data_IF_714938722624
#
_entry.id   IF_714938722624
#
_cell.length_a   1.000
_cell.length_b   1.000
_cell.length_c   1.000
_cell.angle_alpha   90.00
_cell.angle_beta   90.00
_cell.angle_gamma   90.00
#
_symmetry.space_group_name_H-M   'P 1'
#
loop_
_entity.id
_entity.type
_entity.pdbx_description
1 polymer ?
#
# COMPACT_ATOMS: atom_id res chain seq x y z
N UNK A 1 28.00 23.23 -11.72
CA UNK A 1 27.60 24.66 -11.81
C UNK A 1 28.50 25.67 -10.56
N UNK A 2 29.30 26.54 -11.05
CA UNK A 2 30.09 27.27 -9.96
C UNK A 2 29.23 28.17 -8.69
N UNK A 3 29.21 27.64 -8.02
CA UNK A 3 28.86 28.50 -7.00
C UNK A 3 28.79 29.76 -6.85
N UNK A 4 29.41 30.92 -7.43
CA UNK A 4 29.89 31.87 -7.31
C UNK A 4 28.90 32.69 -8.65
N UNK A 5 27.72 32.59 -9.07
CA UNK A 5 27.09 33.27 -10.16
C UNK A 5 25.59 33.59 -9.94
N UNK A 6 25.14 33.53 -8.60
CA UNK A 6 23.98 33.85 -8.28
C UNK A 6 23.44 35.20 -8.69
N UNK A 7 22.58 35.67 -9.39
CA UNK A 7 22.27 37.00 -9.64
C UNK A 7 21.71 37.90 -8.59
N UNK A 8 21.45 37.35 -7.28
CA UNK A 8 20.99 38.12 -6.02
C UNK A 8 21.96 37.10 -4.89
N UNK A 9 22.59 37.76 -3.99
CA UNK A 9 22.79 37.58 -3.21
C UNK A 9 22.37 37.63 -1.59
N UNK A 10 21.23 36.93 -1.61
CA UNK A 10 20.75 36.80 -0.24
C UNK A 10 21.15 35.75 0.45
N UNK A 11 22.23 36.22 1.35
CA UNK A 11 22.56 35.62 1.66
C UNK A 11 21.89 34.36 2.92
N UNK A 12 22.53 32.77 2.94
CA UNK A 12 22.64 31.93 3.95
C UNK A 12 21.65 31.03 3.60
N UNK A 13 21.48 30.30 2.74
CA UNK A 13 21.54 28.65 2.56
C UNK A 13 22.70 27.30 2.23
N UNK A 14 23.04 27.78 1.45
CA UNK A 14 24.19 26.87 0.69
C UNK A 14 25.82 26.35 1.43
N UNK A 15 25.89 27.50 2.74
CA UNK A 15 27.22 27.64 2.93
C UNK A 15 27.82 26.24 3.70
N UNK A 16 26.84 25.49 4.24
CA UNK A 16 27.28 24.34 4.99
C UNK A 16 26.84 22.92 4.47
N UNK A 17 26.55 22.58 3.57
CA UNK A 17 26.45 21.30 2.78
C UNK A 17 27.24 20.99 1.48
N UNK A 18 28.04 20.79 1.94
CA UNK A 18 29.36 19.87 0.93
C UNK A 18 28.49 18.44 0.01
N UNK A 19 27.37 18.91 0.44
CA UNK A 19 26.47 17.37 -0.56
C UNK A 19 26.16 18.13 -2.08
N UNK A 20 26.64 17.31 -2.84
CA UNK A 20 26.53 17.87 -4.35
C UNK A 20 25.01 17.52 -4.70
N UNK A 21 24.83 18.75 -4.65
CA UNK A 21 23.19 18.91 -5.77
C UNK A 21 22.81 17.66 -6.65
N UNK A 22 21.30 17.38 -6.23
CA UNK A 22 21.57 15.89 -7.35
C UNK A 22 21.33 16.21 -9.02
N UNK A 23 21.71 15.45 -9.64
CA UNK A 23 21.60 16.35 -11.30
C UNK A 23 19.82 16.17 -11.55
N UNK A 24 19.56 17.53 -12.54
CA UNK A 24 18.81 17.78 -13.17
C UNK A 24 17.78 16.21 -13.77
N UNK A 25 18.65 15.53 -13.96
CA UNK A 25 18.35 13.97 -14.42
C UNK A 25 17.66 13.10 -13.32
N UNK A 26 18.07 13.35 -12.32
CA UNK A 26 17.98 12.59 -11.09
C UNK A 26 16.23 12.99 -10.32
N UNK A 27 15.62 14.41 -10.33
CA UNK A 27 15.13 15.13 -10.28
C UNK A 27 13.97 15.10 -10.92
N UNK A 28 14.25 14.88 -12.53
CA UNK A 28 13.35 14.23 -13.34
C UNK A 28 12.51 13.05 -13.19
N UNK A 29 13.75 11.71 -12.68
CA UNK A 29 13.31 10.36 -12.78
C UNK A 29 12.27 10.68 -11.14
N UNK A 30 12.32 11.37 -10.18
CA UNK A 30 11.57 11.49 -9.12
C UNK A 30 10.03 11.81 -9.85
N UNK A 31 10.12 13.19 -10.34
CA UNK A 31 8.78 13.72 -11.14
C UNK A 31 7.92 12.61 -12.06
N UNK A 32 8.89 12.24 -12.47
CA UNK A 32 8.23 10.84 -13.16
C UNK A 32 7.79 9.95 -12.38
N UNK A 33 8.17 9.37 -11.40
CA UNK A 33 7.48 8.48 -10.15
C UNK A 33 6.01 9.46 -9.45
N UNK A 34 6.12 10.41 -9.45
CA UNK A 34 5.11 11.51 -9.15
C UNK A 34 3.89 11.24 -9.90
N UNK A 35 4.78 11.81 -11.20
CA UNK A 35 3.36 11.70 -12.15
C UNK A 35 2.55 10.49 -12.29
N UNK A 36 3.29 9.35 -12.35
CA UNK A 36 2.02 8.09 -11.72
C UNK A 36 1.34 8.45 -11.07
N UNK A 37 1.59 8.81 -9.65
CA UNK A 37 0.94 8.93 -8.28
C UNK A 37 -0.13 10.05 -8.69
N UNK A 38 -0.41 10.67 -10.03
CA UNK A 38 -1.38 11.93 -9.72
C UNK A 38 -2.47 12.11 -10.23
N UNK A 39 -3.02 10.53 -10.04
CA UNK A 39 -4.22 10.13 -10.81
C UNK A 39 -4.54 9.28 -9.54
N UNK A 40 -5.95 9.73 -9.09
CA UNK A 40 -6.65 9.12 -7.50
C UNK A 40 -7.29 7.69 -7.68
N UNK A 41 -7.72 6.87 -8.80
CA UNK A 41 -7.67 5.64 -8.82
C UNK A 41 -6.83 4.98 -8.96
N UNK A 42 -5.73 5.56 -9.63
CA UNK A 42 -4.76 4.91 -9.60
C UNK A 42 -3.78 4.56 -8.22
N UNK A 43 -3.90 6.11 -7.35
CA UNK A 43 -3.50 5.79 -6.45
C UNK A 43 -3.98 4.48 -5.30
N UNK A 44 -5.80 4.39 -5.06
CA UNK A 44 -6.38 4.11 -4.88
C UNK A 44 -6.09 2.24 -5.06
N UNK A 45 -6.11 1.97 -6.73
CA UNK A 45 -5.17 0.78 -7.33
C UNK A 45 -3.98 0.16 -6.86
N UNK A 46 -2.98 1.00 -6.33
CA UNK A 46 -1.69 1.07 -5.96
C UNK A 46 -1.68 0.70 -4.18
N UNK A 47 -2.76 1.09 -3.42
CA UNK A 47 -2.92 1.74 -2.05
C UNK A 47 -3.55 -0.18 -1.98
N UNK A 48 -4.30 -0.29 -2.75
CA UNK A 48 -5.02 -1.85 -2.41
C UNK A 48 -3.94 -2.77 -3.19
N UNK A 49 -3.13 -3.05 -3.70
CA UNK A 49 -1.97 -4.19 -4.14
C UNK A 49 -0.82 -4.27 -2.95
N UNK A 50 -1.10 -2.87 -2.39
CA UNK A 50 -0.07 -2.87 -0.81
C UNK A 50 -0.64 -4.08 0.33
N UNK A 51 -1.45 -3.97 0.16
CA UNK A 51 -2.51 -4.95 1.48
C UNK A 51 -2.79 -6.04 0.93
N UNK A 52 -3.25 -6.76 -0.50
CA UNK A 52 -3.71 -7.78 -1.23
C UNK A 52 -3.22 -8.10 -2.39
N UNK A 53 -2.92 -9.32 -2.95
CA UNK A 53 -2.95 -9.89 -4.27
C UNK A 53 -4.02 -9.93 -4.55
N UNK A 54 -4.25 -9.19 -6.17
CA UNK A 54 -5.44 -9.61 -6.89
C UNK A 54 -5.81 -9.72 -8.06
N UNK A 55 -6.47 -10.42 -8.86
CA UNK A 55 -6.70 -9.87 -9.70
C UNK A 55 -7.37 -8.94 -10.69
N UNK A 56 -7.50 -8.74 -11.98
CA UNK A 56 -8.55 -7.20 -12.31
C UNK A 56 -9.65 -7.28 -12.06
N UNK A 57 -10.43 -8.15 -12.32
CA UNK A 57 -11.93 -8.86 -12.23
C UNK A 57 -12.34 -8.39 -10.76
N UNK A 58 -11.87 -8.86 -9.77
CA UNK A 58 -11.73 -8.16 -8.23
C UNK A 58 -11.22 -6.94 -8.22
N UNK A 59 -10.24 -6.59 -8.27
CA UNK A 59 -10.02 -4.93 -8.53
C UNK A 59 -10.80 -4.39 -8.94
N UNK A 60 -11.66 -4.56 -10.15
CA UNK A 60 -12.45 -3.68 -10.84
C UNK A 60 -14.17 -3.46 -9.74
N UNK A 61 -14.37 -4.82 -9.09
CA UNK A 61 -15.40 -4.91 -8.03
C UNK A 61 -15.18 -3.21 -7.15
N UNK A 62 -13.39 -3.87 -6.82
CA UNK A 62 -13.44 -3.08 -5.21
C UNK A 62 -13.31 -1.59 -5.77
N UNK A 63 -12.86 -0.91 -7.02
CA UNK A 63 -12.50 0.43 -7.39
C UNK A 63 -13.86 0.94 -8.34
N UNK A 64 -14.59 0.21 -8.25
CA UNK A 64 -16.11 0.40 -9.13
C UNK A 64 -15.47 0.97 -10.46
N UNK A 65 -14.81 -0.01 -11.04
CA UNK A 65 -14.29 0.90 -12.83
C UNK A 65 -14.21 -0.53 -13.26
N UNK A 66 -14.25 -0.19 -14.49
CA UNK A 66 -14.34 -1.43 -15.92
C UNK A 66 -13.17 -2.26 -15.97
N UNK A 67 -12.92 -3.15 -16.30
CA UNK A 67 -11.63 -4.11 -16.20
C UNK A 67 -10.97 -3.50 -18.06
N UNK A 68 -10.85 -2.68 -18.32
CA UNK A 68 -10.04 -2.26 -19.59
C UNK A 68 -9.56 -0.60 -18.88
N UNK A 69 -10.51 -0.14 -18.02
CA UNK A 69 -9.45 0.93 -17.51
C UNK A 69 -8.76 0.44 -16.45
N UNK A 70 -8.74 -0.56 -14.90
CA UNK A 70 -8.11 -0.91 -14.28
C UNK A 70 -7.36 -1.53 -14.73
N UNK A 71 -6.83 -2.48 -15.95
CA UNK A 71 -5.77 -2.74 -16.81
C UNK A 71 -4.81 -1.71 -17.34
N UNK A 72 -5.79 -0.47 -17.77
CA UNK A 72 -5.07 1.16 -17.97
C UNK A 72 -3.89 1.41 -16.79
N UNK A 73 -4.27 1.39 -15.64
CA UNK A 73 -3.49 1.60 -14.42
C UNK A 73 -2.66 0.68 -14.01
N UNK A 74 -3.30 -0.71 -14.18
CA UNK A 74 -2.03 -1.93 -13.73
C UNK A 74 -1.05 -1.83 -14.46
N UNK A 75 -1.43 -1.21 -16.25
CA UNK A 75 0.01 -1.51 -16.84
C UNK A 75 0.55 -0.24 -16.58
N UNK A 76 0.44 1.10 -16.20
CA UNK A 76 1.25 2.52 -15.80
C UNK A 76 2.07 1.61 -14.68
N UNK A 77 1.21 1.63 -13.86
CA UNK A 77 2.29 1.14 -11.98
C UNK A 77 3.19 0.26 -12.34
N UNK A 78 2.48 -1.16 -13.13
CA UNK A 78 3.70 -1.97 -13.61
C UNK A 78 4.92 -1.09 -14.64
N UNK A 79 4.82 -0.56 -15.13
CA UNK A 79 5.95 0.42 -16.19
C UNK A 79 6.43 1.05 -15.14
N UNK A 80 6.33 1.58 -14.19
CA UNK A 80 6.78 2.53 -13.46
C UNK A 80 7.62 1.71 -12.18
N UNK A 81 7.09 0.11 -12.24
CA UNK A 81 7.81 -0.82 -11.50
C UNK A 81 7.02 -0.76 -9.82
N UNK A 82 5.90 -0.08 -9.89
CA UNK A 82 5.60 -0.21 -8.40
C UNK A 82 4.75 -1.30 -8.03
N UNK A 83 4.34 -2.01 -9.06
CA UNK A 83 3.63 -3.57 -9.08
C UNK A 83 4.43 -4.48 -9.57
N UNK A 84 4.14 -5.97 -9.68
CA UNK A 84 4.64 -6.85 -10.06
C UNK A 84 3.06 -7.87 -10.69
N UNK A 85 3.49 -8.97 -10.92
CA UNK A 85 2.26 -9.45 -12.03
C UNK A 85 2.48 -10.91 -11.72
N UNK A 86 2.05 -12.18 -11.37
CA UNK A 86 1.99 -13.48 -11.53
C UNK A 86 1.23 -13.72 -11.92
N UNK A 87 1.28 -15.01 -12.99
CA UNK A 87 0.13 -15.46 -13.49
C UNK A 87 -0.13 -17.12 -12.96
N UNK A 88 -1.28 -17.42 -12.83
CA UNK A 88 -1.87 -18.72 -11.56
C UNK A 88 -2.98 -18.94 -12.46
N UNK A 89 -3.07 -20.40 -13.38
CA UNK A 89 -3.57 -20.34 -14.45
C UNK A 89 -4.22 -19.92 -15.61
N UNK A 90 -5.01 -19.44 -15.72
CA UNK A 90 -5.96 -18.67 -16.49
C UNK A 90 -5.80 -17.05 -16.13
N UNK A 91 -5.56 -16.71 -15.09
CA UNK A 91 -5.46 -15.53 -14.69
C UNK A 91 -4.17 -14.75 -14.41
N UNK A 92 -4.24 -13.31 -14.19
CA UNK A 92 -3.15 -12.79 -13.73
C UNK A 92 -3.57 -11.93 -12.49
N UNK A 93 -2.46 -12.20 -11.33
CA UNK A 93 -2.81 -11.76 -10.15
C UNK A 93 -1.22 -10.19 -9.98
N UNK A 94 -1.92 -9.43 -9.50
CA UNK A 94 -1.23 -8.30 -9.13
C UNK A 94 -0.77 -8.12 -7.73
N UNK A 95 0.03 -7.33 -7.19
CA UNK A 95 0.54 -7.03 -5.73
C UNK A 95 1.81 -5.77 -5.66
N UNK A 96 1.82 -5.04 -4.88
CA UNK A 96 3.04 -4.02 -5.21
C UNK A 96 4.26 -5.01 -5.19
N UNK A 97 5.24 -4.24 -5.29
CA UNK A 97 7.00 -4.54 -5.83
C UNK A 97 6.72 -4.43 -4.20
N UNK A 98 7.92 -5.39 -4.22
CA UNK A 98 8.84 -5.29 -2.44
C UNK A 98 9.92 -4.42 -2.94
N UNK A 99 9.91 -3.26 -2.92
CA UNK A 99 10.75 -2.19 -3.25
C UNK A 99 10.84 -1.20 -2.34
N UNK A 100 12.13 -0.74 -1.63
CA UNK A 100 12.50 0.55 -0.98
C UNK A 100 11.18 1.71 -1.53
N UNK A 101 11.30 2.09 -2.50
CA UNK A 101 10.35 2.96 -3.55
C UNK A 101 8.58 2.68 -3.69
N UNK A 102 8.37 1.42 -3.60
CA UNK A 102 7.02 1.25 -3.39
C UNK A 102 6.41 1.13 -1.91
N UNK A 103 7.43 0.54 -1.34
CA UNK A 103 7.14 0.96 0.11
C UNK A 103 7.30 2.38 0.61
N UNK A 104 8.45 3.12 0.36
CA UNK A 104 8.13 4.74 0.71
C UNK A 104 6.93 5.32 0.13
N UNK A 105 6.79 5.08 -0.77
CA UNK A 105 5.22 5.53 -1.75
C UNK A 105 4.13 4.92 -1.01
N UNK A 106 3.84 4.09 -0.49
CA UNK A 106 3.10 3.51 -0.13
C UNK A 106 2.79 4.38 1.91
N UNK A 107 3.57 4.52 2.36
CA UNK A 107 3.68 5.14 3.70
C UNK A 107 3.37 6.47 3.07
N UNK A 108 3.86 6.97 2.12
CA UNK A 108 3.65 8.70 2.25
C UNK A 108 1.67 9.24 1.38
N UNK A 109 1.58 7.65 1.11
CA UNK A 109 -0.07 8.19 0.96
C UNK A 109 -1.27 7.91 1.88
N UNK A 110 -0.06 6.82 2.97
CA UNK A 110 -1.15 6.74 3.98
C UNK A 110 -0.90 8.17 4.91
N UNK A 111 0.32 8.69 5.11
CA UNK A 111 0.40 9.94 5.81
C UNK A 111 -0.36 11.42 5.51
N UNK A 112 -0.05 11.31 3.76
CA UNK A 112 -0.99 12.20 3.08
C UNK A 112 -2.56 11.78 3.30
N UNK A 113 -3.29 10.96 3.43
CA UNK A 113 -4.44 10.78 3.63
C UNK A 113 -4.71 11.00 4.99
N UNK A 114 -4.30 10.68 6.19
CA UNK A 114 -4.56 10.45 7.70
C UNK A 114 -4.49 12.48 8.28
N UNK A 115 -3.48 13.51 7.08
CA UNK A 115 -2.80 14.58 7.19
C UNK A 115 -4.35 15.15 6.70
N UNK A 116 -4.58 15.08 5.01
CA UNK A 116 -5.44 15.63 4.38
C UNK A 116 -7.06 15.50 4.69
N UNK A 117 -7.21 14.31 5.14
CA UNK A 117 -8.74 13.62 5.19
C UNK A 117 -8.62 13.21 7.07
N UNK A 118 -8.75 14.00 7.83
CA UNK A 118 -8.93 13.69 9.45
C UNK A 118 -10.17 12.81 9.73
N UNK A 119 -11.37 13.49 8.84
CA UNK A 119 -12.49 13.01 9.02
C UNK A 119 -12.82 10.98 8.26
N UNK A 120 -11.61 11.10 8.11
CA UNK A 120 -11.58 9.69 7.56
C UNK A 120 -10.86 8.83 8.30
N UNK A 121 -10.48 9.27 9.52
CA UNK A 121 -10.24 8.54 11.11
C UNK A 121 -11.61 8.57 11.46
N UNK A 122 -12.25 9.30 11.84
CA UNK A 122 -13.93 9.35 12.31
C UNK A 122 -14.60 8.80 11.76
N UNK A 123 -15.13 8.37 10.54
CA UNK A 123 -15.57 7.11 9.77
C UNK A 123 -14.95 6.19 9.14
N UNK A 124 -13.73 5.84 9.60
CA UNK A 124 -12.93 4.63 10.22
C UNK A 124 -13.40 4.15 11.10
N UNK A 125 -14.80 3.16 11.46
CA UNK A 125 -14.90 2.76 12.75
C UNK A 125 -13.98 2.14 13.13
N UNK A 126 -12.70 2.69 13.76
CA UNK A 126 -11.98 2.39 14.47
C UNK A 126 -11.48 2.83 15.71
N UNK A 127 -12.35 3.96 15.66
CA UNK A 127 -12.02 4.61 17.41
C UNK A 127 -13.29 3.95 18.52
N UNK A 128 -14.29 3.32 17.85
CA UNK A 128 -15.34 3.13 17.99
C UNK A 128 -16.34 1.74 17.67
N UNK A 129 -15.95 1.30 16.62
CA UNK A 129 -16.65 0.57 15.57
C UNK A 129 -16.13 -0.78 14.63
N UNK A 130 -14.65 -1.27 14.64
CA UNK A 130 -14.44 -2.11 14.22
C UNK A 130 -14.58 -3.26 15.98
N UNK A 131 -15.27 -4.31 14.91
CA UNK A 131 -16.10 -5.56 16.29
C UNK A 131 -14.68 -5.85 16.70
N UNK A 132 -14.52 -5.49 18.09
CA UNK A 132 -13.15 -6.03 18.66
C UNK A 132 -12.97 -7.89 18.01
N UNK A 133 -13.81 -8.32 17.51
CA UNK A 133 -13.49 -9.74 16.36
C UNK A 133 -12.71 -9.15 15.36
N UNK A 134 -13.25 -8.25 14.56
CA UNK A 134 -12.20 -7.39 13.28
C UNK A 134 -10.56 -7.25 14.06
N UNK A 135 -10.61 -6.22 14.77
CA UNK A 135 -9.25 -5.85 15.41
C UNK A 135 -8.57 -7.30 15.43
N UNK A 136 -9.11 -7.86 16.34
CA UNK A 136 -8.80 -9.38 16.70
C UNK A 136 -8.08 -10.24 15.43
N UNK A 137 -8.80 -10.26 14.12
CA UNK A 137 -8.58 -10.93 12.82
C UNK A 137 -7.24 -10.36 12.19
N UNK A 138 -7.30 -8.96 12.33
CA UNK A 138 -6.06 -8.13 11.76
C UNK A 138 -4.80 -8.52 12.85
N UNK A 139 -5.04 -8.58 14.21
CA UNK A 139 -3.43 -9.36 14.70
C UNK A 139 -3.75 -10.37 14.42
N UNK A 140 -4.20 -11.69 14.10
CA UNK A 140 -3.76 -12.93 14.16
C UNK A 140 -3.43 -12.72 12.60
N UNK A 141 -3.94 -12.02 11.44
CA UNK A 141 -3.50 -12.00 10.21
C UNK A 141 -1.90 -11.56 10.28
N UNK A 142 -1.62 -10.31 11.20
CA UNK A 142 -0.69 -10.09 11.23
C UNK A 142 1.15 -10.90 11.84
N UNK A 143 0.27 -11.50 12.85
CA UNK A 143 0.87 -12.88 13.34
C UNK A 143 1.55 -13.94 12.84
N UNK A 144 0.67 -14.67 11.49
CA UNK A 144 0.22 -15.26 10.72
C UNK A 144 1.76 -15.23 9.83
N UNK A 145 1.52 -13.91 9.20
CA UNK A 145 2.40 -13.47 7.76
C UNK A 145 3.52 -13.30 8.51
N UNK A 146 3.74 -12.74 9.73
CA UNK A 146 5.02 -12.27 10.48
C UNK A 146 5.76 -13.79 10.47
N UNK A 147 4.68 -14.44 11.09
CA UNK A 147 5.78 -15.55 11.12
C UNK A 147 5.52 -17.30 10.58
N UNK A 148 5.62 -17.33 8.88
CA UNK A 148 5.38 -18.12 8.09
C UNK A 148 5.99 -19.13 8.11
N UNK A 149 7.12 -19.14 9.58
CA UNK A 149 7.91 -20.41 9.70
C UNK A 149 7.59 -21.38 10.31
N UNK A 150 6.27 -20.94 10.88
CA UNK A 150 5.42 -21.26 12.21
C UNK A 150 3.88 -22.00 11.72
N UNK A 151 3.28 -23.44 12.07
CA UNK A 151 2.44 -23.26 11.90
C UNK A 151 1.39 -23.80 12.58
N UNK A 152 0.49 -22.57 12.82
CA UNK A 152 -0.49 -22.68 14.02
C UNK A 152 -1.55 -23.39 13.50
N UNK A 153 -2.23 -23.71 14.88
CA UNK A 153 -3.80 -24.59 14.53
C UNK A 153 -4.61 -23.69 15.25
N UNK A 154 -5.93 -24.01 14.79
CA UNK A 154 -7.11 -23.44 15.41
C UNK A 154 -7.03 -23.28 16.99
N UNK A 155 -7.07 -24.21 17.45
CA UNK A 155 -6.79 -24.26 18.70
C UNK A 155 -6.01 -23.96 19.46
N UNK A 156 -4.53 -23.55 18.74
CA UNK A 156 -3.36 -22.40 19.35
C UNK A 156 -3.95 -21.06 19.15
N UNK A 157 -4.59 -20.74 18.24
CA UNK A 157 -4.89 -19.39 17.89
C UNK A 157 -6.27 -19.04 19.12
N UNK A 158 -7.17 -19.76 19.34
CA UNK A 158 -8.24 -20.03 19.82
C UNK A 158 -7.75 -19.42 21.65
N UNK A 159 -6.88 -20.60 22.06
CA UNK A 159 -6.32 -20.25 23.56
C UNK A 159 -5.68 -19.15 23.25
N UNK A 160 -4.83 -18.79 22.39
CA UNK A 160 -4.05 -17.35 22.52
C UNK A 160 -5.21 -16.10 22.39
N UNK A 161 -6.01 -16.46 22.15
CA UNK A 161 -6.38 -14.62 21.82
C UNK A 161 -7.95 -14.82 22.66
N UNK A 162 -8.41 -16.06 23.28
CA UNK A 162 -9.56 -16.37 24.24
C UNK A 162 -10.99 -16.01 23.96
N UNK A 163 -10.54 -16.79 21.98
CA UNK A 163 -11.86 -17.38 21.40
C UNK A 163 -12.23 -18.34 21.34
N UNK A 164 -13.37 -19.12 21.11
CA UNK A 164 -13.72 -20.28 20.53
C UNK A 164 -13.53 -20.66 19.03
N UNK A 165 -13.26 -21.83 18.70
CA UNK A 165 -13.02 -22.07 17.45
C UNK A 165 -13.92 -21.86 16.50
N UNK A 166 -15.43 -22.02 16.67
CA UNK A 166 -16.33 -21.79 15.66
C UNK A 166 -16.57 -20.70 15.34
N UNK A 167 -16.43 -19.46 16.31
CA UNK A 167 -16.66 -17.81 15.96
C UNK A 167 -15.34 -17.31 15.48
N UNK A 168 -13.94 -18.10 15.77
CA UNK A 168 -12.68 -17.96 14.74
C UNK A 168 -12.64 -18.49 12.91
N UNK A 169 -13.53 -19.32 13.43
CA UNK A 169 -13.35 -20.04 11.87
C UNK A 169 -14.94 -19.44 10.99
N UNK A 170 -15.79 -18.89 11.68
CA UNK A 170 -16.82 -17.78 11.17
C UNK A 170 -16.72 -16.52 10.37
N UNK A 171 -15.15 -15.86 11.38
CA UNK A 171 -15.07 -14.78 11.07
C UNK A 171 -13.57 -15.11 9.89
N UNK A 172 -12.91 -15.83 10.30
CA UNK A 172 -12.09 -16.51 9.29
C UNK A 172 -12.58 -16.60 7.61
N UNK A 173 -14.34 -17.27 7.62
CA UNK A 173 -15.04 -17.37 6.60
C UNK A 173 -15.39 -15.95 6.27
N UNK A 174 -15.90 -14.95 6.85
CA UNK A 174 -16.31 -14.25 6.28
C UNK A 174 -15.53 -12.70 5.98
N UNK A 175 -14.10 -12.88 6.56
CA UNK A 175 -12.92 -11.67 6.19
C UNK A 175 -12.37 -12.64 4.82
N UNK A 176 -12.06 -13.52 4.63
CA UNK A 176 -11.13 -14.57 3.57
C UNK A 176 -11.68 -15.07 2.53
N UNK A 177 -13.47 -15.51 2.64
CA UNK A 177 -13.77 -16.37 1.64
C UNK A 177 -13.74 -17.80 1.77
N UNK A 178 -13.07 -18.23 3.05
CA UNK A 178 -12.19 -19.61 2.53
C UNK A 178 -13.33 -20.43 3.35
N UNK A 179 -13.70 -21.84 3.12
CA UNK A 179 -14.66 -22.87 3.47
C UNK A 179 -14.15 -23.52 4.93
#
# INVERSE_FOLDING_TARGET
MKKDNLPHNHHQIFENKSEAIPKTKDFQTVADIFKQLGDGSRIRIFWLLCHCEECVINLSSLVDMSSPAVSHHLRQLKIAGLIVSRRHGKEVYYKAAETEQAQLLHHIIEQMIRITCPSAEEELPGSSGMSRQEELICTIHDQLTSHLDRRYTIEELSRQYLINTASLKKVFKEVYGLP
#
